data_IF_590028390659
#
_entry.id   IF_590028390659
#
_cell.length_a   1.000
_cell.length_b   1.000
_cell.length_c   1.000
_cell.angle_alpha   90.00
_cell.angle_beta   90.00
_cell.angle_gamma   90.00
#
_symmetry.space_group_name_H-M   'P 1'
#
loop_
_entity.id
_entity.type
_entity.pdbx_description
1 polymer ?
#
# COMPACT_ATOMS: atom_id res chain seq x y z
N UNK A 1 55.61 -34.44 31.54
CA UNK A 1 55.96 -34.73 33.54
C UNK A 1 55.59 -33.16 33.89
N UNK A 2 55.46 -33.54 34.82
CA UNK A 2 54.69 -33.00 36.12
C UNK A 2 53.71 -31.15 36.09
N UNK A 3 52.62 -31.34 35.99
CA UNK A 3 51.72 -31.83 37.48
C UNK A 3 51.80 -30.17 38.71
N UNK A 4 50.89 -30.13 39.17
CA UNK A 4 50.63 -28.98 40.25
C UNK A 4 50.22 -27.88 40.21
N UNK A 5 49.09 -27.21 40.54
CA UNK A 5 48.12 -27.42 41.57
C UNK A 5 47.98 -26.09 42.18
N UNK A 6 46.79 -25.45 42.48
CA UNK A 6 46.55 -24.60 43.45
C UNK A 6 45.14 -25.42 44.18
N UNK A 7 45.06 -25.70 45.30
CA UNK A 7 43.82 -25.69 46.34
C UNK A 7 44.29 -24.72 47.06
N UNK A 8 43.28 -24.47 47.66
CA UNK A 8 42.72 -23.86 49.22
C UNK A 8 41.35 -23.02 49.15
N UNK A 9 40.35 -23.50 50.00
CA UNK A 9 40.25 -23.69 51.11
C UNK A 9 39.48 -23.53 51.85
N UNK A 10 38.08 -23.64 52.72
CA UNK A 10 37.49 -22.88 53.68
C UNK A 10 36.30 -23.11 53.42
N UNK A 11 35.38 -23.85 53.92
CA UNK A 11 34.44 -24.39 55.33
C UNK A 11 34.14 -22.65 56.06
N UNK A 12 32.55 -23.01 56.83
CA UNK A 12 32.00 -24.05 57.27
C UNK A 12 30.32 -23.52 57.66
N UNK A 13 29.76 -24.56 58.17
CA UNK A 13 28.71 -24.26 59.22
C UNK A 13 27.08 -23.74 58.88
N UNK A 14 26.44 -24.08 59.48
CA UNK A 14 25.19 -24.04 60.40
C UNK A 14 23.77 -23.40 59.49
N UNK A 15 22.46 -24.17 59.40
CA UNK A 15 21.93 -25.19 60.46
C UNK A 15 20.59 -24.50 60.69
N UNK A 16 19.94 -25.48 60.59
CA UNK A 16 18.15 -25.94 61.50
C UNK A 16 17.35 -25.61 60.29
N UNK A 17 16.53 -26.80 60.31
CA UNK A 17 15.89 -27.96 61.37
C UNK A 17 14.55 -28.37 61.23
N UNK A 18 14.10 -29.85 61.13
CA UNK A 18 12.91 -29.81 61.70
C UNK A 18 11.38 -30.18 60.41
N UNK A 19 11.22 -31.44 60.43
CA UNK A 19 9.88 -31.76 60.40
C UNK A 19 9.00 -33.00 59.81
N UNK A 20 9.83 -34.18 60.51
CA UNK A 20 9.42 -35.48 59.93
C UNK A 20 8.06 -35.52 60.01
N UNK A 21 7.26 -36.46 59.11
CA UNK A 21 6.47 -37.14 59.43
C UNK A 21 6.12 -38.24 58.36
N UNK A 22 6.69 -39.40 58.77
CA UNK A 22 6.18 -40.84 58.17
C UNK A 22 4.30 -41.08 58.14
N UNK A 23 4.05 -41.24 57.06
CA UNK A 23 2.69 -42.37 56.89
C UNK A 23 3.03 -43.13 56.28
N UNK A 24 3.81 -44.76 56.52
CA UNK A 24 3.68 -45.73 55.75
C UNK A 24 2.37 -45.88 55.28
N UNK A 25 1.94 -46.05 54.20
CA UNK A 25 0.67 -46.62 53.52
C UNK A 25 0.91 -47.26 53.42
N UNK A 26 0.21 -48.48 53.96
CA UNK A 26 -0.13 -49.80 53.61
C UNK A 26 -1.22 -49.79 52.04
N UNK A 27 -0.14 -50.67 51.27
CA UNK A 27 -0.72 -50.58 49.77
C UNK A 27 -2.33 -51.58 49.80
N UNK A 28 -3.24 -50.57 49.07
CA UNK A 28 -4.54 -51.40 48.63
C UNK A 28 -4.69 -52.94 48.09
N UNK A 29 -5.87 -53.45 47.93
CA UNK A 29 -5.41 -54.85 47.29
C UNK A 29 -5.82 -54.61 45.53
N UNK A 30 -6.01 -53.36 45.20
CA UNK A 30 -6.28 -53.20 44.02
C UNK A 30 -4.60 -52.98 43.16
N UNK A 31 -4.04 -52.16 44.13
CA UNK A 31 -2.54 -52.08 44.00
C UNK A 31 -1.91 -53.23 43.90
N UNK A 32 -2.03 -54.20 44.30
CA UNK A 32 -1.23 -55.48 44.51
C UNK A 32 -1.89 -56.21 43.24
N UNK A 33 -3.00 -56.07 42.80
CA UNK A 33 -3.57 -56.59 41.49
C UNK A 33 -2.84 -56.51 40.59
N UNK A 34 -2.63 -55.44 40.25
CA UNK A 34 -1.73 -54.79 39.21
C UNK A 34 -0.39 -54.41 39.25
N UNK A 35 0.32 -54.76 40.49
CA UNK A 35 1.60 -55.13 40.23
C UNK A 35 1.66 -56.53 39.83
N UNK A 36 1.12 -57.61 40.26
CA UNK A 36 0.76 -58.87 39.77
C UNK A 36 1.06 -59.33 38.54
N UNK A 37 -0.07 -58.48 37.39
CA UNK A 37 -0.33 -58.39 36.46
C UNK A 37 1.03 -57.68 35.61
N UNK A 38 1.63 -56.68 35.88
CA UNK A 38 2.96 -56.11 35.48
C UNK A 38 3.72 -57.31 35.57
N UNK A 39 4.39 -58.13 36.86
CA UNK A 39 5.07 -59.24 36.37
C UNK A 39 5.01 -60.45 35.42
N UNK A 40 3.64 -60.94 35.38
CA UNK A 40 3.17 -61.42 34.13
C UNK A 40 3.58 -61.17 32.87
N UNK A 41 4.03 -59.78 32.67
CA UNK A 41 4.38 -59.05 31.48
C UNK A 41 5.76 -59.10 31.54
N UNK A 42 6.47 -60.10 32.39
CA UNK A 42 8.66 -59.65 32.35
C UNK A 42 8.65 -58.32 32.62
N UNK A 43 8.36 -57.20 32.54
CA UNK A 43 8.81 -56.18 32.92
C UNK A 43 8.87 -55.77 34.63
N UNK A 44 9.76 -55.78 35.09
CA UNK A 44 10.62 -55.72 36.42
C UNK A 44 10.70 -53.70 36.28
N UNK A 45 10.34 -53.61 36.76
CA UNK A 45 10.48 -52.29 37.38
C UNK A 45 11.86 -51.89 37.97
N UNK A 46 12.81 -51.35 37.87
CA UNK A 46 13.84 -50.60 38.06
C UNK A 46 13.59 -49.50 39.30
N UNK A 47 12.99 -49.72 40.39
CA UNK A 47 13.09 -48.34 41.69
C UNK A 47 12.90 -48.75 42.42
N UNK A 48 14.01 -48.77 43.16
CA UNK A 48 14.17 -49.46 44.90
C UNK A 48 13.62 -48.40 45.99
N UNK A 49 12.76 -47.68 45.55
CA UNK A 49 12.19 -47.14 46.69
C UNK A 49 10.54 -47.23 46.60
N UNK A 50 9.64 -48.10 47.67
CA UNK A 50 8.01 -48.16 48.12
C UNK A 50 7.17 -46.74 47.55
N UNK A 51 7.93 -45.80 47.59
CA UNK A 51 6.72 -44.24 47.26
C UNK A 51 6.60 -44.10 45.88
N UNK A 52 7.46 -44.44 45.42
CA UNK A 52 7.69 -43.88 43.96
C UNK A 52 7.02 -44.68 42.92
N UNK A 53 6.25 -46.20 43.13
CA UNK A 53 5.31 -47.14 42.88
C UNK A 53 4.07 -46.47 43.08
N UNK A 54 4.11 -46.28 44.05
CA UNK A 54 2.18 -45.51 43.93
C UNK A 54 1.81 -44.49 43.20
N UNK A 55 2.93 -43.63 42.93
CA UNK A 55 2.88 -42.70 41.70
C UNK A 55 2.97 -43.07 40.60
N UNK A 56 3.21 -43.68 40.03
CA UNK A 56 3.38 -44.46 38.78
C UNK A 56 1.63 -45.25 38.64
N UNK A 57 1.27 -45.43 39.09
CA UNK A 57 -0.47 -46.38 39.31
C UNK A 57 -1.01 -45.10 39.62
N UNK A 58 -0.36 -44.51 39.84
CA UNK A 58 -2.00 -43.12 40.32
C UNK A 58 -2.16 -42.17 38.79
N UNK A 59 -0.72 -42.35 37.85
CA UNK A 59 -0.45 -41.73 36.86
C UNK A 59 -1.20 -42.42 35.45
N UNK A 60 -1.57 -43.98 36.06
CA UNK A 60 -1.99 -44.50 34.76
C UNK A 60 -3.66 -44.55 34.98
N UNK A 61 -4.53 -44.30 36.09
CA UNK A 61 -5.75 -44.24 36.60
C UNK A 61 -6.70 -42.75 36.32
N UNK A 62 -5.37 -41.86 36.44
CA UNK A 62 -6.52 -40.26 35.81
C UNK A 62 -6.95 -39.93 34.57
N UNK A 63 -6.84 -40.98 33.89
CA UNK A 63 -7.36 -41.07 32.58
C UNK A 63 -8.26 -42.22 32.50
N UNK A 64 -10.07 -41.80 32.47
CA UNK A 64 -11.33 -42.26 32.21
C UNK A 64 -11.63 -42.19 33.25
N UNK A 65 -12.89 -41.56 34.08
CA UNK A 65 -14.15 -41.50 33.27
C UNK A 65 -14.50 -39.96 33.69
N UNK A 66 -15.40 -39.15 33.50
CA UNK A 66 -16.74 -39.31 32.50
C UNK A 66 -17.50 -37.96 32.62
N UNK A 67 -18.01 -38.60 31.04
CA UNK A 67 -18.81 -37.08 30.50
C UNK A 67 -19.87 -35.86 30.95
N UNK A 68 -19.55 -35.10 30.06
CA UNK A 68 -20.79 -34.08 29.30
C UNK A 68 -20.23 -34.01 28.13
N UNK A 69 -21.27 -33.91 26.62
CA UNK A 69 -21.49 -33.07 25.93
C UNK A 69 -22.43 -31.85 25.76
N UNK A 70 -22.54 -31.07 24.77
CA UNK A 70 -21.82 -30.44 23.38
C UNK A 70 -21.65 -28.98 23.34
N UNK A 71 -20.46 -28.68 22.53
CA UNK A 71 -20.52 -27.11 21.97
C UNK A 71 -19.58 -27.42 21.03
N UNK A 72 -19.94 -27.76 19.60
CA UNK A 72 -18.89 -27.78 18.45
C UNK A 72 -18.54 -26.66 17.82
N UNK A 73 -17.14 -26.31 17.57
CA UNK A 73 -16.93 -25.35 16.41
C UNK A 73 -14.99 -26.41 16.15
N UNK A 74 -15.01 -26.52 15.05
CA UNK A 74 -14.46 -27.85 14.72
C UNK A 74 -12.63 -26.86 14.35
N UNK A 75 -11.45 -26.81 15.33
CA UNK A 75 -10.38 -26.93 15.54
C UNK A 75 -9.41 -28.57 15.14
N UNK A 76 -9.09 -28.60 14.05
CA UNK A 76 -7.99 -29.05 13.54
C UNK A 76 -7.41 -30.78 14.92
N UNK A 77 -7.85 -31.73 13.63
CA UNK A 77 -6.97 -33.02 14.22
C UNK A 77 -5.32 -32.41 14.03
N UNK A 78 -4.51 -33.02 14.94
CA UNK A 78 -3.13 -32.95 14.19
C UNK A 78 -2.60 -34.05 14.32
N UNK A 79 -2.14 -34.89 13.36
CA UNK A 79 -1.73 -35.98 13.66
C UNK A 79 0.06 -35.54 13.39
N UNK A 80 1.30 -36.46 13.74
CA UNK A 80 2.22 -35.78 13.53
C UNK A 80 2.97 -36.56 12.28
N UNK A 81 2.92 -35.65 11.30
CA UNK A 81 3.16 -36.23 9.94
C UNK A 81 4.86 -35.84 9.70
N UNK A 82 5.55 -36.93 9.37
CA UNK A 82 6.58 -37.35 8.89
C UNK A 82 6.63 -36.42 7.45
N UNK A 83 6.85 -35.11 7.55
CA UNK A 83 7.01 -34.37 6.09
C UNK A 83 8.15 -34.79 5.70
N UNK A 84 8.28 -35.64 4.97
CA UNK A 84 9.27 -35.60 3.49
C UNK A 84 9.48 -34.86 2.39
N UNK A 85 8.37 -34.17 2.32
CA UNK A 85 8.05 -33.24 1.36
C UNK A 85 8.91 -32.18 1.46
N UNK A 86 9.50 -32.10 0.14
CA UNK A 86 10.26 -30.55 0.21
C UNK A 86 9.84 -29.43 0.42
N UNK A 87 9.83 -29.15 1.21
CA UNK A 87 9.50 -27.18 2.15
C UNK A 87 8.73 -26.97 0.36
N UNK A 88 7.42 -26.85 0.45
CA UNK A 88 6.81 -26.00 -0.54
C UNK A 88 7.10 -24.55 0.14
N UNK A 89 8.44 -23.85 -0.20
CA UNK A 89 9.02 -22.56 -0.13
C UNK A 89 8.18 -21.66 -0.09
N UNK A 90 7.33 -20.86 0.12
CA UNK A 90 6.72 -19.77 0.02
C UNK A 90 6.88 -18.91 -1.16
N UNK A 91 6.69 -19.23 -2.09
CA UNK A 91 6.84 -18.75 -3.35
C UNK A 91 6.29 -17.51 -3.46
N UNK A 92 7.21 -16.56 -3.31
CA UNK A 92 7.08 -14.90 -3.26
C UNK A 92 6.78 -14.69 -4.49
N UNK A 93 5.70 -14.38 -4.82
CA UNK A 93 5.07 -13.72 -6.08
C UNK A 93 5.49 -12.18 -6.32
N UNK A 94 5.47 -11.37 -7.09
CA UNK A 94 5.37 -10.25 -6.73
C UNK A 94 4.15 -9.85 -6.63
N UNK A 95 3.56 -8.65 -6.10
CA UNK A 95 2.28 -7.87 -6.12
C UNK A 95 1.98 -7.23 -7.54
N UNK A 96 1.29 -7.90 -8.23
CA UNK A 96 0.93 -7.20 -9.87
C UNK A 96 -0.56 -6.73 -9.15
N UNK A 97 -0.93 -5.17 -9.52
CA UNK A 97 -2.54 -5.20 -9.90
C UNK A 97 -3.00 -5.38 -10.96
N UNK A 98 -4.57 -5.45 -10.54
CA UNK A 98 -5.21 -6.51 -11.57
C UNK A 98 -5.43 -5.03 -12.96
N UNK A 99 -5.65 -6.31 -13.91
CA UNK A 99 -5.81 -5.82 -15.34
C UNK A 99 -6.61 -6.15 -15.94
N UNK A 100 -7.94 -5.04 -16.30
CA UNK A 100 -8.92 -5.97 -17.64
C UNK A 100 -8.71 -5.75 -19.05
N UNK A 101 -8.21 -4.99 -18.98
CA UNK A 101 -7.69 -4.07 -20.53
C UNK A 101 -9.14 -2.58 -20.45
N UNK A 102 -10.22 -2.68 -19.53
CA UNK A 102 -11.17 -1.38 -19.43
C UNK A 102 -10.68 -0.42 -18.11
N UNK A 103 -11.45 0.74 -18.43
CA UNK A 103 -11.02 1.78 -17.55
C UNK A 103 -12.30 1.41 -16.38
N UNK A 104 -11.86 0.22 -15.45
CA UNK A 104 -12.49 -0.06 -14.70
C UNK A 104 -12.46 0.79 -13.40
N UNK A 105 -12.95 0.92 -12.52
CA UNK A 105 -12.77 1.66 -11.12
C UNK A 105 -12.15 0.52 -9.93
N UNK A 106 -10.73 1.11 -9.85
CA UNK A 106 -9.96 -0.42 -8.90
C UNK A 106 -9.11 -1.44 -9.87
N UNK A 107 -9.28 -1.08 -11.24
CA UNK A 107 -7.87 -1.81 -12.14
C UNK A 107 -6.72 -0.57 -12.63
N UNK A 108 -5.75 -1.25 -12.85
CA UNK A 108 -4.75 -0.57 -13.12
C UNK A 108 -4.82 -0.28 -15.12
N UNK A 109 -4.32 0.95 -14.93
CA UNK A 109 -4.29 1.29 -16.57
C UNK A 109 -3.29 0.73 -17.33
N UNK A 110 -3.01 0.60 -18.72
CA UNK A 110 -2.09 -0.46 -19.24
C UNK A 110 -1.04 0.24 -18.94
N UNK A 111 -0.51 1.76 -18.80
CA UNK A 111 0.94 2.13 -18.95
C UNK A 111 1.29 1.88 -17.38
N UNK A 112 0.76 1.97 -16.37
CA UNK A 112 0.52 1.40 -15.03
C UNK A 112 0.97 0.01 -14.74
N UNK A 113 0.23 -0.97 -15.30
CA UNK A 113 0.41 -1.90 -15.56
C UNK A 113 1.87 -2.47 -16.01
N UNK A 114 2.66 -1.85 -17.32
CA UNK A 114 3.48 -2.37 -18.18
C UNK A 114 4.76 -1.89 -17.24
N UNK A 115 4.89 -0.56 -16.74
CA UNK A 115 5.50 -0.01 -15.85
C UNK A 115 5.81 -0.86 -14.23
N UNK A 116 5.06 -1.89 -13.71
CA UNK A 116 4.87 -2.74 -12.76
C UNK A 116 5.66 -4.01 -13.43
N UNK A 117 5.83 -4.49 -14.65
CA UNK A 117 5.95 -5.83 -14.69
C UNK A 117 7.54 -5.22 -15.49
N UNK A 118 7.59 -4.01 -15.96
CA UNK A 118 9.31 -3.33 -16.33
C UNK A 118 10.13 -3.26 -14.93
N UNK A 119 9.66 -3.15 -14.17
CA UNK A 119 9.80 -2.93 -13.00
C UNK A 119 10.59 -4.01 -12.24
N UNK A 120 9.87 -5.13 -11.99
CA UNK A 120 10.19 -6.66 -11.77
C UNK A 120 11.39 -7.36 -12.58
N UNK A 121 10.93 -7.17 -13.83
CA UNK A 121 12.05 -7.42 -14.47
C UNK A 121 13.45 -6.41 -14.74
N UNK A 122 13.48 -5.56 -14.68
CA UNK A 122 14.85 -4.59 -14.15
C UNK A 122 15.59 -4.98 -13.03
N UNK A 123 14.44 -5.17 -11.91
CA UNK A 123 15.12 -5.13 -10.30
C UNK A 123 15.71 -6.85 -10.36
N UNK A 124 15.08 -7.78 -11.06
CA UNK A 124 15.79 -9.03 -11.26
C UNK A 124 15.43 -10.06 -10.16
N UNK A 125 14.64 -9.51 -9.26
CA UNK A 125 14.00 -10.13 -7.82
C UNK A 125 13.36 -11.15 -8.14
N UNK A 126 12.61 -11.32 -9.08
CA UNK A 126 12.05 -12.66 -9.62
C UNK A 126 12.22 -13.64 -11.25
N UNK A 127 12.05 -14.75 -11.16
CA UNK A 127 12.13 -15.21 -12.42
C UNK A 127 11.07 -15.14 -13.39
N UNK A 128 11.65 -15.09 -14.77
CA UNK A 128 10.42 -14.58 -15.71
C UNK A 128 9.08 -15.50 -15.62
N UNK A 129 9.06 -17.32 -15.26
CA UNK A 129 8.40 -17.87 -14.64
C UNK A 129 7.56 -17.70 -13.58
N UNK A 130 7.73 -17.00 -12.31
CA UNK A 130 7.21 -16.83 -11.02
C UNK A 130 6.60 -15.12 -11.79
N UNK A 131 7.17 -14.14 -12.66
CA UNK A 131 6.60 -13.16 -13.10
C UNK A 131 5.06 -13.38 -14.22
N UNK A 132 5.26 -14.23 -15.17
CA UNK A 132 4.68 -14.84 -15.69
C UNK A 132 3.22 -15.25 -15.03
N UNK A 133 3.46 -16.27 -13.99
CA UNK A 133 2.51 -16.64 -13.10
C UNK A 133 1.31 -15.92 -12.47
N UNK A 134 2.24 -14.76 -11.78
CA UNK A 134 1.45 -13.32 -11.53
C UNK A 134 1.05 -12.89 -12.61
N UNK A 135 1.00 -12.61 -13.62
CA UNK A 135 0.32 -11.99 -14.81
C UNK A 135 -0.72 -12.90 -14.75
N UNK A 136 -0.91 -14.12 -15.14
CA UNK A 136 -2.21 -15.00 -15.71
C UNK A 136 -2.77 -14.77 -14.70
N UNK A 137 -2.35 -14.82 -13.43
CA UNK A 137 -3.50 -14.34 -12.11
C UNK A 137 -4.07 -12.75 -11.56
N UNK A 138 -3.19 -11.63 -12.54
CA UNK A 138 -3.62 -10.33 -12.04
C UNK A 138 -4.34 -9.75 -13.51
N UNK A 139 -4.30 -10.65 -14.48
CA UNK A 139 -5.18 -10.29 -15.66
C UNK A 139 -6.60 -11.08 -15.80
N UNK A 140 -7.34 -10.21 -16.03
CA UNK A 140 -8.64 -10.52 -15.95
C UNK A 140 -9.62 -10.10 -17.68
N UNK A 141 -10.74 -10.18 -17.56
CA UNK A 141 -11.37 -9.87 -19.08
C UNK A 141 -11.02 -10.15 -19.99
N UNK A 142 -11.37 -9.06 -20.86
CA UNK A 142 -10.47 -9.30 -22.17
C UNK A 142 -9.02 -9.12 -22.02
N UNK A 143 -8.64 -8.55 -21.16
CA UNK A 143 -6.83 -9.43 -21.22
C UNK A 143 -6.44 -10.05 -20.67
N UNK A 144 -7.06 -11.10 -19.97
CA UNK A 144 -7.50 -12.29 -19.55
C UNK A 144 -7.51 -13.63 -21.10
N UNK A 145 -8.53 -13.16 -21.89
CA UNK A 145 -8.81 -13.76 -22.95
C UNK A 145 -7.74 -13.31 -23.96
N UNK A 146 -7.33 -12.61 -23.69
CA UNK A 146 -5.63 -12.47 -25.05
C UNK A 146 -4.39 -13.65 -24.48
N UNK A 147 -4.78 -13.64 -23.27
CA UNK A 147 -3.58 -15.13 -22.69
C UNK A 147 -3.68 -16.01 -23.02
N UNK A 148 -5.33 -16.41 -22.70
CA UNK A 148 -5.95 -18.04 -22.90
C UNK A 148 -5.82 -17.91 -24.67
N UNK A 149 -6.07 -17.54 -25.43
CA UNK A 149 -5.70 -17.23 -27.21
C UNK A 149 -4.25 -17.58 -27.11
N UNK A 150 -3.14 -16.75 -26.43
CA UNK A 150 -1.80 -16.92 -26.88
C UNK A 150 -1.63 -18.64 -26.14
N UNK A 151 -2.20 -19.35 -25.44
CA UNK A 151 -1.69 -20.56 -24.47
C UNK A 151 -0.70 -20.43 -23.41
N UNK A 152 -0.67 -21.78 -22.79
CA UNK A 152 0.09 -21.74 -21.83
C UNK A 152 1.44 -21.62 -22.08
N UNK A 153 1.84 -21.97 -23.06
CA UNK A 153 3.42 -22.01 -23.51
C UNK A 153 4.53 -20.81 -24.16
N UNK A 154 3.20 -19.68 -24.27
CA UNK A 154 3.39 -17.97 -24.60
C UNK A 154 4.61 -17.83 -23.43
N UNK A 155 5.34 -17.16 -24.23
CA UNK A 155 6.38 -15.93 -23.33
C UNK A 155 5.98 -14.79 -22.78
N UNK A 156 6.62 -14.29 -21.96
CA UNK A 156 6.45 -13.18 -21.35
C UNK A 156 6.75 -11.80 -22.53
N UNK A 157 7.62 -11.64 -23.16
CA UNK A 157 7.50 -11.04 -24.34
C UNK A 157 6.30 -11.03 -25.43
N UNK A 158 5.87 -12.33 -25.60
CA UNK A 158 4.88 -12.33 -26.76
C UNK A 158 3.54 -12.02 -26.11
N UNK A 159 3.38 -12.21 -24.63
CA UNK A 159 2.45 -11.31 -23.92
C UNK A 159 2.01 -9.82 -23.83
N UNK A 160 3.25 -10.10 -23.26
CA UNK A 160 3.56 -8.19 -23.43
C UNK A 160 3.08 -7.47 -24.73
N UNK A 161 4.01 -7.49 -25.94
CA UNK A 161 4.09 -7.69 -27.13
C UNK A 161 2.71 -8.00 -27.91
N UNK A 162 1.34 -8.93 -27.67
CA UNK A 162 0.17 -8.43 -27.71
C UNK A 162 -0.30 -7.52 -26.86
N UNK A 163 -0.15 -7.47 -25.88
CA UNK A 163 -1.20 -6.11 -24.88
C UNK A 163 -0.70 -5.21 -25.32
N UNK A 164 0.77 -4.79 -26.00
CA UNK A 164 0.97 -3.43 -26.34
C UNK A 164 0.32 -3.55 -27.72
N UNK A 165 0.09 -4.12 -28.52
CA UNK A 165 -0.54 -4.21 -29.79
C UNK A 165 -1.83 -3.63 -29.72
N UNK A 166 -2.54 -4.28 -28.24
CA UNK A 166 -4.41 -4.32 -28.06
C UNK A 166 -4.33 -2.73 -27.29
N UNK A 167 -3.54 -2.04 -26.24
CA UNK A 167 -3.91 -1.34 -25.13
C UNK A 167 -3.20 -0.18 -24.85
N UNK A 168 -2.06 -0.38 -25.83
CA UNK A 168 -0.88 0.59 -26.10
C UNK A 168 -1.20 1.79 -26.81
N UNK A 169 -0.47 2.89 -26.12
CA UNK A 169 -1.12 3.75 -27.38
C UNK A 169 -0.65 4.02 -28.51
N UNK A 170 -1.63 4.29 -29.40
CA UNK A 170 -1.52 4.40 -30.92
C UNK A 170 -1.34 5.57 -31.69
N UNK A 171 -0.73 6.51 -30.63
CA UNK A 171 -0.22 8.15 -31.28
C UNK A 171 0.97 8.06 -31.77
N UNK A 172 1.10 8.58 -33.14
CA UNK A 172 1.69 8.72 -33.50
C UNK A 172 2.88 9.64 -33.25
N UNK A 173 4.19 10.16 -33.61
CA UNK A 173 5.29 11.08 -33.16
C UNK A 173 4.65 12.45 -33.23
N UNK A 174 4.26 12.59 -34.09
CA UNK A 174 3.63 13.73 -34.51
C UNK A 174 2.51 14.21 -34.22
N UNK A 175 1.88 13.00 -34.04
CA UNK A 175 0.54 13.81 -32.43
C UNK A 175 1.01 14.04 -31.77
N UNK A 176 1.60 13.33 -30.60
CA UNK A 176 1.88 13.94 -29.30
C UNK A 176 2.62 15.16 -29.43
N UNK A 177 3.77 15.54 -30.85
CA UNK A 177 4.60 16.58 -30.65
C UNK A 177 3.33 17.89 -30.48
N UNK A 178 2.86 17.93 -31.61
CA UNK A 178 1.67 18.70 -32.19
C UNK A 178 0.91 19.28 -30.92
N UNK A 179 0.21 17.98 -29.80
CA UNK A 179 -0.51 18.32 -28.71
C UNK A 179 0.31 19.03 -27.95
N UNK A 180 2.08 18.69 -27.64
CA UNK A 180 2.66 19.04 -27.16
C UNK A 180 2.95 20.65 -27.01
N UNK A 181 3.51 20.96 -28.15
CA UNK A 181 3.70 22.68 -28.48
C UNK A 181 2.19 23.24 -28.48
N UNK A 182 1.41 22.41 -28.31
CA UNK A 182 0.04 23.46 -28.43
C UNK A 182 -1.00 23.33 -27.46
N UNK A 183 -0.04 22.48 -26.02
CA UNK A 183 -0.44 22.77 -24.71
C UNK A 183 -0.62 23.74 -24.28
N UNK A 184 -2.25 24.17 -23.65
CA UNK A 184 -1.74 25.76 -22.87
C UNK A 184 -2.63 24.98 -21.70
N UNK A 185 -2.36 25.95 -20.56
CA UNK A 185 -3.36 26.20 -19.82
C UNK A 185 -4.97 26.86 -19.33
N UNK A 186 -5.46 25.88 -18.99
CA UNK A 186 -7.31 26.29 -19.35
C UNK A 186 -7.33 26.86 -17.78
N UNK A 187 -8.75 26.38 -17.44
CA UNK A 187 -9.13 27.22 -15.99
C UNK A 187 -8.22 26.09 -14.99
N UNK A 188 -7.34 25.56 -15.01
CA UNK A 188 -6.93 24.53 -14.35
C UNK A 188 -5.51 25.18 -13.33
N UNK A 189 -5.00 24.50 -12.58
CA UNK A 189 -3.91 25.33 -11.60
C UNK A 189 -2.69 24.98 -12.38
N UNK A 190 -1.72 25.62 -12.46
CA UNK A 190 -0.38 25.31 -12.75
C UNK A 190 0.04 24.03 -12.84
N UNK A 191 -0.16 23.74 -11.99
CA UNK A 191 0.38 21.79 -11.26
C UNK A 191 0.15 20.72 -11.96
N UNK A 192 -1.34 21.17 -12.29
CA UNK A 192 -2.43 20.37 -13.20
C UNK A 192 -1.62 20.45 -14.74
N UNK A 193 -2.09 21.76 -14.90
CA UNK A 193 -1.23 21.78 -16.65
C UNK A 193 0.19 21.30 -16.58
N UNK A 194 1.04 21.41 -15.42
CA UNK A 194 2.43 21.59 -15.79
C UNK A 194 2.44 19.30 -16.13
N UNK A 195 1.86 18.83 -15.14
CA UNK A 195 1.64 17.67 -14.85
C UNK A 195 0.71 16.79 -16.42
N UNK A 196 -0.11 17.58 -17.06
CA UNK A 196 -0.22 17.11 -18.18
C UNK A 196 0.74 17.49 -19.52
N UNK A 197 1.15 18.31 -19.42
CA UNK A 197 2.42 18.69 -19.85
C UNK A 197 3.60 17.74 -19.87
N UNK A 198 3.78 17.37 -19.00
CA UNK A 198 5.08 16.67 -18.22
C UNK A 198 4.65 15.05 -18.90
N UNK A 199 3.12 14.78 -19.15
CA UNK A 199 2.97 13.33 -19.55
C UNK A 199 2.95 13.26 -21.21
N UNK A 200 2.83 14.35 -21.33
CA UNK A 200 3.17 14.78 -23.18
C UNK A 200 3.96 14.52 -23.85
N UNK A 201 4.42 15.31 -22.67
CA UNK A 201 6.95 15.29 -22.63
C UNK A 201 7.19 13.76 -22.53
N UNK A 202 6.90 13.21 -21.42
CA UNK A 202 7.25 11.63 -21.33
C UNK A 202 6.42 10.21 -22.30
N UNK A 203 6.16 10.98 -23.00
CA UNK A 203 5.31 10.27 -24.44
C UNK A 203 6.03 10.74 -25.81
N UNK A 204 5.95 11.93 -25.50
CA UNK A 204 7.14 12.05 -26.57
C UNK A 204 8.97 11.69 -26.89
N UNK A 205 9.05 11.50 -25.31
CA UNK A 205 10.43 10.72 -25.39
C UNK A 205 10.85 8.88 -25.43
N UNK A 206 9.24 8.53 -24.83
CA UNK A 206 9.15 7.16 -25.30
C UNK A 206 9.04 6.71 -27.08
N UNK A 207 8.47 7.68 -27.87
CA UNK A 207 8.19 7.63 -29.29
C UNK A 207 9.72 8.02 -29.51
N UNK A 208 10.38 8.58 -29.12
CA UNK A 208 11.89 8.84 -29.57
C UNK A 208 12.14 10.29 -30.04
N UNK A 209 11.12 11.18 -29.96
CA UNK A 209 10.54 12.41 -30.57
C UNK A 209 11.90 13.45 -30.01
N UNK A 210 11.40 13.20 -28.84
CA UNK A 210 12.73 14.66 -27.96
C UNK A 210 13.47 13.51 -27.51
N UNK A 211 14.81 14.21 -26.79
CA UNK A 211 15.80 13.14 -25.77
C UNK A 211 15.62 13.18 -24.74
N UNK A 212 15.77 12.45 -23.67
CA UNK A 212 15.54 12.26 -22.51
C UNK A 212 16.17 13.46 -21.84
N UNK A 213 16.11 14.64 -20.93
CA UNK A 213 16.88 15.76 -20.18
C UNK A 213 17.12 16.64 -20.99
N UNK A 214 15.72 16.59 -22.35
CA UNK A 214 15.97 18.43 -22.90
C UNK A 214 14.69 18.75 -21.86
N UNK A 215 14.88 18.91 -20.64
CA UNK A 215 14.27 20.07 -19.82
C UNK A 215 13.87 21.44 -20.21
N UNK A 216 15.09 22.27 -20.98
CA UNK A 216 15.00 23.28 -22.00
C UNK A 216 13.20 23.68 -22.55
N UNK A 217 13.31 22.59 -23.31
CA UNK A 217 12.34 22.40 -24.27
C UNK A 217 11.02 22.32 -23.24
N UNK A 218 10.88 21.69 -22.60
CA UNK A 218 9.82 21.54 -21.48
C UNK A 218 9.86 23.01 -20.59
N UNK A 219 10.14 23.84 -20.08
CA UNK A 219 10.19 24.64 -19.56
C UNK A 219 9.58 25.67 -21.04
N UNK A 220 10.37 25.58 -21.91
CA UNK A 220 9.93 26.75 -22.70
C UNK A 220 8.62 26.79 -23.33
N UNK A 221 8.06 25.26 -23.74
CA UNK A 221 6.45 24.94 -23.96
C UNK A 221 5.83 25.30 -22.44
N UNK A 222 6.16 25.35 -21.37
CA UNK A 222 5.42 25.29 -20.30
C UNK A 222 5.06 26.63 -20.16
N UNK A 223 6.85 27.77 -20.38
CA UNK A 223 6.10 28.95 -20.34
C UNK A 223 5.48 29.64 -21.01
N UNK A 224 5.34 29.28 -22.47
CA UNK A 224 4.70 29.70 -23.69
C UNK A 224 3.00 29.35 -23.49
N UNK A 225 2.61 28.51 -22.73
CA UNK A 225 1.02 27.94 -23.20
C UNK A 225 0.58 28.29 -21.55
N UNK A 226 1.52 29.23 -20.32
CA UNK A 226 0.71 29.85 -19.09
C UNK A 226 -0.03 30.79 -19.54
N UNK A 227 -1.37 31.14 -18.88
CA UNK A 227 -2.16 32.09 -18.69
C UNK A 227 -1.58 34.05 -18.79
N UNK A 228 -2.04 34.30 -19.65
CA UNK A 228 -1.51 35.60 -19.67
C UNK A 228 -0.97 36.29 -19.18
N UNK A 229 -1.72 36.82 -17.52
CA UNK A 229 -2.10 37.09 -16.67
C UNK A 229 -0.44 36.73 -15.68
N UNK A 230 -0.45 35.66 -15.80
CA UNK A 230 0.77 34.18 -15.31
C UNK A 230 1.84 34.43 -15.58
N UNK A 231 2.10 34.62 -16.86
CA UNK A 231 2.88 34.72 -17.92
C UNK A 231 3.72 35.85 -17.59
N UNK A 232 3.48 37.24 -17.85
CA UNK A 232 3.70 38.36 -17.83
C UNK A 232 4.62 38.53 -16.21
N UNK A 233 4.00 37.91 -15.00
CA UNK A 233 4.86 38.14 -13.74
C UNK A 233 6.13 36.77 -13.78
N UNK A 234 5.78 36.03 -14.70
CA UNK A 234 6.78 34.79 -14.63
C UNK A 234 7.59 34.88 -15.66
N UNK A 235 8.11 35.97 -16.46
CA UNK A 235 8.87 36.58 -17.55
C UNK A 235 10.04 36.82 -16.90
N UNK A 236 10.87 37.32 -15.76
CA UNK A 236 11.86 37.38 -15.09
C UNK A 236 12.46 35.68 -14.84
N UNK A 237 11.21 35.64 -13.88
CA UNK A 237 11.83 33.86 -13.65
C UNK A 237 12.00 32.92 -14.57
N UNK A 238 11.00 32.76 -15.80
CA UNK A 238 12.01 32.47 -16.87
C UNK A 238 13.08 32.41 -17.09
N UNK A 239 13.84 34.05 -17.67
CA UNK A 239 14.86 34.11 -17.64
C UNK A 239 15.81 34.10 -16.90
N UNK A 240 15.79 34.14 -15.66
CA UNK A 240 16.59 33.80 -14.46
C UNK A 240 16.72 32.72 -13.97
N UNK A 241 16.44 31.36 -14.10
CA UNK A 241 15.97 30.20 -13.79
C UNK A 241 15.81 29.10 -14.88
N UNK A 242 16.81 28.47 -14.93
CA UNK A 242 16.98 27.40 -15.74
C UNK A 242 16.80 26.05 -15.64
N UNK A 243 16.67 25.67 -14.35
CA UNK A 243 16.41 24.68 -14.05
C UNK A 243 14.73 24.46 -14.19
N UNK A 244 14.02 23.41 -14.66
CA UNK A 244 12.68 23.51 -14.77
C UNK A 244 11.58 22.96 -13.13
N UNK A 245 11.94 22.41 -12.42
CA UNK A 245 11.50 22.03 -11.33
C UNK A 245 11.43 23.42 -10.65
N UNK A 246 12.48 24.22 -10.49
CA UNK A 246 12.28 25.41 -9.58
C UNK A 246 11.85 26.44 -9.83
N UNK A 247 11.82 26.38 -11.59
CA UNK A 247 10.69 27.22 -12.12
C UNK A 247 9.41 27.30 -12.01
N UNK A 248 9.39 25.82 -12.20
CA UNK A 248 7.33 24.98 -12.17
C UNK A 248 7.06 25.69 -9.67
N UNK A 249 8.36 25.63 -9.11
CA UNK A 249 7.92 26.04 -7.72
C UNK A 249 7.86 27.42 -7.69
N UNK A 250 8.16 28.24 -8.54
CA UNK A 250 7.95 29.54 -8.87
C UNK A 250 6.85 29.83 -9.19
N UNK A 251 6.19 29.84 -10.46
CA UNK A 251 5.35 29.57 -11.17
C UNK A 251 3.58 29.32 -10.01
N UNK A 252 3.96 27.99 -8.82
CA UNK A 252 3.36 28.45 -8.10
C UNK A 252 2.92 29.14 -7.18
N UNK A 253 4.34 29.79 -6.54
CA UNK A 253 3.77 31.12 -5.53
C UNK A 253 3.00 32.33 -6.24
N UNK A 254 3.63 32.21 -8.01
CA UNK A 254 3.23 33.73 -8.31
C UNK A 254 1.51 33.73 -8.89
N UNK A 255 1.69 32.16 -8.70
CA UNK A 255 -0.40 31.55 -8.98
C UNK A 255 -1.28 32.01 -7.92
N UNK A 256 -0.73 31.73 -6.64
CA UNK A 256 -0.95 32.10 -5.61
C UNK A 256 -1.07 33.54 -4.97
N UNK A 257 -0.38 34.35 -5.49
CA UNK A 257 -0.06 35.28 -4.99
C UNK A 257 -0.93 36.11 -5.80
N UNK A 258 -1.18 35.84 -7.15
CA UNK A 258 -2.26 36.50 -8.00
C UNK A 258 -3.73 36.04 -7.77
N UNK A 259 -3.74 34.86 -6.79
CA UNK A 259 -5.29 34.84 -5.99
C UNK A 259 -5.63 35.25 -5.13
N UNK A 260 -4.36 35.57 -3.90
CA UNK A 260 -4.64 36.30 -2.87
C UNK A 260 -5.23 38.22 -3.47
N UNK A 261 -4.11 38.24 -4.45
CA UNK A 261 -4.71 39.57 -4.71
C UNK A 261 -5.92 40.02 -5.31
N UNK A 262 -6.63 39.45 -5.86
CA UNK A 262 -7.71 39.11 -6.68
C UNK A 262 -9.04 39.03 -5.70
N UNK A 263 -8.49 37.97 -4.49
CA UNK A 263 -9.72 38.13 -3.31
C UNK A 263 -9.60 39.28 -2.38
N UNK A 264 -8.35 40.08 -2.26
CA UNK A 264 -8.59 41.44 -1.60
C UNK A 264 -9.09 42.33 -2.60
N UNK A 265 -9.07 42.28 -3.82
CA UNK A 265 -9.89 43.33 -4.82
C UNK A 265 -11.45 42.98 -4.30
N UNK A 266 -12.04 41.97 -4.38
CA UNK A 266 -12.92 41.34 -4.26
C UNK A 266 -13.84 42.02 -3.27
N UNK A 267 -13.35 41.42 -1.97
CA UNK A 267 -13.99 42.20 -0.99
C UNK A 267 -13.83 43.72 -0.71
N UNK A 268 -12.76 44.53 -1.30
CA UNK A 268 -12.92 46.31 -1.18
C UNK A 268 -14.05 46.64 -2.22
N UNK A 269 -14.55 45.87 -3.35
CA UNK A 269 -15.55 46.42 -4.54
C UNK A 269 -17.20 46.05 -3.78
N UNK A 270 -16.69 45.12 -2.67
CA UNK A 270 -17.97 44.78 -1.94
C UNK A 270 -18.58 45.89 -0.68
N UNK A 271 -17.44 46.11 -0.33
CA UNK A 271 -17.79 47.29 0.60
C UNK A 271 -17.88 48.77 -0.45
N UNK A 272 -17.24 49.32 -1.45
CA UNK A 272 -17.81 50.46 -1.91
C UNK A 272 -19.50 50.23 -2.60
N UNK A 273 -19.93 48.92 -3.41
CA UNK A 273 -20.86 49.33 -3.50
C UNK A 273 -22.13 49.56 -2.45
N UNK A 274 -21.85 49.32 -1.31
CA UNK A 274 -22.87 49.73 0.11
C UNK A 274 -22.91 50.77 0.26
N UNK A 275 -21.72 51.89 0.07
CA UNK A 275 -21.67 53.33 0.10
C UNK A 275 -22.34 53.71 -0.80
N UNK A 276 -22.44 53.58 -1.98
CA UNK A 276 -23.14 54.42 -2.73
C UNK A 276 -24.77 54.64 -2.78
N UNK A 277 -25.36 53.01 -1.99
CA UNK A 277 -26.57 53.13 -1.78
C UNK A 277 -27.64 54.13 -0.78
N UNK A 278 -26.91 54.55 -0.32
CA UNK A 278 -27.45 55.53 0.95
C UNK A 278 -26.96 56.94 0.86
N UNK A 279 -26.75 57.77 -0.26
CA UNK A 279 -26.75 58.96 -0.37
C UNK A 279 -28.32 59.49 -1.84
N UNK A 280 -28.82 58.56 -2.51
CA UNK A 280 -29.72 58.90 -3.70
C UNK A 280 -31.03 59.19 -2.73
N UNK A 281 -31.44 59.42 -1.73
CA UNK A 281 -33.16 59.95 -0.89
C UNK A 281 -33.06 60.87 -0.21
N UNK A 282 -32.65 62.33 -0.81
CA UNK A 282 -33.22 63.81 -0.31
C UNK A 282 -33.56 64.61 -1.51
N UNK A 283 -34.33 64.43 -2.33
CA UNK A 283 -35.02 65.32 -3.23
C UNK A 283 -36.07 65.55 -4.09
N UNK A 284 -37.16 65.26 -3.54
CA UNK A 284 -38.89 65.49 -4.04
C UNK A 284 -39.62 65.70 -2.85
N UNK A 285 -40.14 66.89 -2.01
CA UNK A 285 -41.29 67.09 -1.60
C UNK A 285 -41.75 68.42 -1.38
N UNK A 286 -42.38 68.95 -2.43
CA UNK A 286 -43.44 70.00 -1.89
C UNK A 286 -44.46 69.91 -3.31
N UNK A 287 -45.30 69.49 -2.92
CA UNK A 287 -46.89 69.50 -3.37
C UNK A 287 -47.65 69.39 -2.45
N UNK A 288 -48.35 70.98 -2.44
CA UNK A 288 -49.11 70.99 -1.88
C UNK A 288 -50.09 72.25 -2.53
N UNK A 289 -51.30 71.75 -3.70
CA UNK A 289 -52.70 72.15 -3.12
C UNK A 289 -53.16 73.62 -3.11
N UNK A 290 -53.56 73.87 -4.22
CA UNK A 290 -55.01 74.58 -3.79
C UNK A 290 -55.99 74.43 -4.93
N UNK A 291 -56.72 73.45 -4.43
CA UNK A 291 -58.44 73.62 -5.52
C UNK A 291 -59.02 75.11 -5.50
N UNK A 292 -59.29 75.64 -6.60
CA UNK A 292 -60.80 76.68 -6.59
C UNK A 292 -61.49 76.38 -7.80
N UNK A 293 -63.29 75.73 -7.98
CA UNK A 293 -64.02 75.95 -8.63
C UNK A 293 -64.51 77.44 -9.11
N UNK A 294 -65.02 77.76 -9.83
CA UNK A 294 -66.22 78.10 -10.03
C UNK A 294 -66.75 78.80 -11.95
N UNK A 295 -67.87 78.35 -12.43
CA UNK A 295 -68.85 79.10 -13.22
C UNK A 295 -67.57 79.45 -14.46
N UNK A 296 -68.95 79.65 -15.27
CA UNK A 296 -69.24 80.53 -16.35
C UNK A 296 -69.53 79.94 -17.99
#
# INVERSE_FOLDING_TARGET
>A
MTSRLHKEEYSDKSGLASGGCEQERTLTTKEQTLLDALRELNMDPQTESGEDRGFFVRRLTKKTDEERKPRVSPFEYSMPRFSSYPETGTYHFPKLSAFSGEDNKGEATWDAFRYEIHALLTEGTFTEKQIMLRLRRSMKGTAGDILRRLGPGASLHEVLKKLESTYGNIESQESVMRKFYSCTQGAEEVTAYASRLEDLFARAIELKAIKRGNDEILKQVLFQGLKLDLKHIAQYKYDTIDDYDRFKIELRRLEKDLQMTDKKRTCNVRYKKRQISTTTTTKRRKRDVQTFQTTG
#
